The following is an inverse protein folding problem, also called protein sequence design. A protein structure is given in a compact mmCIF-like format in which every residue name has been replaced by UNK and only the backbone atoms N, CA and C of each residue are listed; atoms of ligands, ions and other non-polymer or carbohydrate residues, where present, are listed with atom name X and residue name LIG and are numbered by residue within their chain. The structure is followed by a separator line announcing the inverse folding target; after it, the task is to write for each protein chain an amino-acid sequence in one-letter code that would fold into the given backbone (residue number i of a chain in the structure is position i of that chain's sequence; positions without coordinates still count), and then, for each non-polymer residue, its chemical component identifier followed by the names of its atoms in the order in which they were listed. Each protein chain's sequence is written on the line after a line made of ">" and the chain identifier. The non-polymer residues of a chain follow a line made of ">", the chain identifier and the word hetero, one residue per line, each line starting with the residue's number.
data_IF_073269206984
#
_entry.id   IF_073269206984
#
_cell.length_a   1.000
_cell.length_b   1.000
_cell.length_c   1.000
_cell.angle_alpha   90.00
_cell.angle_beta   90.00
_cell.angle_gamma   90.00
#
_symmetry.space_group_name_H-M   'P 1'
#
loop_
_entity.id
_entity.type
_entity.pdbx_description
1 polymer ?
#
# COMPACT_ATOMS: atom_id res chain seq x y z
N UNK A 1 -25.50 -37.48 1.93
CA UNK A 1 -23.91 -37.63 1.51
C UNK A 1 -22.85 -36.60 1.66
N UNK A 2 -22.25 -36.80 2.75
CA UNK A 2 -21.36 -35.71 3.28
C UNK A 2 -20.16 -35.09 2.19
N UNK A 3 -20.16 -35.89 1.35
CA UNK A 3 -19.15 -35.75 0.13
C UNK A 3 -19.82 -34.76 -0.32
N UNK A 4 -21.34 -34.03 -0.65
CA UNK A 4 -22.15 -32.78 -1.01
C UNK A 4 -21.68 -31.61 -0.70
N UNK A 5 -21.61 -31.86 0.87
CA UNK A 5 -21.56 -30.70 1.88
C UNK A 5 -20.29 -30.26 1.91
N UNK A 6 -19.14 -31.15 1.35
CA UNK A 6 -17.50 -30.85 1.58
C UNK A 6 -17.42 -30.15 0.03
N UNK A 7 -18.40 -30.76 -0.97
CA UNK A 7 -17.76 -30.06 -2.43
C UNK A 7 -18.79 -28.31 -2.26
N UNK A 8 -19.74 -28.03 -1.63
CA UNK A 8 -20.44 -26.72 -1.93
C UNK A 8 -19.69 -25.55 -1.01
N UNK A 9 -19.11 -26.65 0.40
CA UNK A 9 -17.92 -25.89 1.35
C UNK A 9 -17.04 -25.23 0.27
N UNK A 10 -16.22 -26.08 -0.61
CA UNK A 10 -14.85 -25.90 -1.29
C UNK A 10 -15.29 -24.63 -2.29
N UNK A 11 -16.65 -24.73 -2.47
CA UNK A 11 -16.99 -23.64 -3.92
C UNK A 11 -17.34 -22.81 -3.22
N UNK A 12 -17.94 -22.68 -2.08
CA UNK A 12 -17.96 -21.13 -1.12
C UNK A 12 -16.95 -20.63 -0.90
N UNK A 13 -15.67 -21.32 -0.48
CA UNK A 13 -14.19 -20.81 -0.15
C UNK A 13 -13.85 -20.26 -1.12
N UNK A 14 -13.94 -20.83 -2.20
CA UNK A 14 -13.44 -20.77 -4.26
C UNK A 14 -14.25 -19.24 -4.32
N UNK A 15 -15.26 -19.34 -4.16
CA UNK A 15 -15.97 -17.98 -4.31
C UNK A 15 -15.89 -16.79 -3.66
N UNK A 16 -15.50 -16.91 -2.62
CA UNK A 16 -15.03 -15.96 -1.41
C UNK A 16 -13.66 -15.62 -1.39
N UNK A 17 -12.57 -16.07 -2.21
CA UNK A 17 -11.07 -15.99 -3.23
C UNK A 17 -11.13 -15.36 -4.24
N UNK A 18 -12.25 -16.04 -5.04
CA UNK A 18 -12.37 -14.99 -6.28
C UNK A 18 -13.15 -13.76 -6.28
N UNK A 19 -14.26 -13.22 -5.22
CA UNK A 19 -14.54 -12.53 -4.99
C UNK A 19 -13.59 -11.28 -4.69
N UNK A 20 -12.40 -12.05 -3.50
CA UNK A 20 -11.54 -11.47 -3.07
C UNK A 20 -10.35 -10.91 -4.09
N UNK A 21 -10.42 -11.27 -4.83
CA UNK A 21 -9.19 -11.07 -5.69
C UNK A 21 -10.05 -10.18 -7.14
N UNK A 22 -11.15 -10.53 -7.13
CA UNK A 22 -12.07 -9.22 -8.25
C UNK A 22 -11.85 -7.59 -7.26
N UNK A 23 -12.08 -7.53 -6.15
CA UNK A 23 -12.00 -6.33 -4.95
C UNK A 23 -10.95 -6.14 -4.90
N UNK A 24 -9.46 -6.50 -5.01
CA UNK A 24 -8.03 -6.61 -5.23
C UNK A 24 -7.91 -5.42 -6.68
N UNK A 25 -9.14 -6.25 -7.33
CA UNK A 25 -8.37 -5.79 -8.94
C UNK A 25 -9.50 -4.39 -9.29
N UNK A 26 -10.45 -4.29 -8.76
CA UNK A 26 -11.48 -3.23 -8.61
C UNK A 26 -11.52 -1.90 -8.02
N UNK A 27 -9.88 -1.73 -7.61
CA UNK A 27 -9.58 -0.40 -7.24
C UNK A 27 -9.07 0.26 -8.60
N UNK A 28 -9.83 0.76 -9.55
CA UNK A 28 -9.92 2.29 -10.02
C UNK A 28 -10.96 2.31 -11.54
N UNK A 29 -11.89 2.08 -10.46
CA UNK A 29 -13.39 2.27 -11.75
C UNK A 29 -14.35 3.59 -10.94
N UNK A 30 -13.71 3.96 -9.74
CA UNK A 30 -14.50 5.28 -9.50
C UNK A 30 -13.50 6.88 -8.91
N UNK A 31 -13.20 7.36 -9.93
CA UNK A 31 -12.76 8.77 -10.56
C UNK A 31 -12.92 8.78 -11.79
N UNK A 32 -13.65 8.54 -13.21
CA UNK A 32 -13.71 8.70 -14.52
C UNK A 32 -14.01 10.37 -15.38
N UNK A 33 -13.13 11.29 -14.31
CA UNK A 33 -13.67 12.79 -14.65
C UNK A 33 -11.96 13.34 -14.63
N UNK A 34 -10.98 12.45 -14.41
CA UNK A 34 -9.29 13.11 -14.40
C UNK A 34 -8.57 12.42 -15.57
N UNK A 35 -9.40 12.03 -16.62
CA UNK A 35 -8.95 11.67 -17.79
C UNK A 35 -8.97 13.25 -18.52
N UNK A 36 -10.21 14.23 -18.50
CA UNK A 36 -10.18 14.91 -18.84
C UNK A 36 -9.72 16.39 -19.02
N UNK A 37 -9.46 16.98 -17.35
CA UNK A 37 -8.88 17.79 -16.55
C UNK A 37 -7.10 18.23 -17.51
N UNK A 38 -6.70 18.93 -18.48
CA UNK A 38 -5.36 19.54 -18.66
C UNK A 38 -4.80 18.23 -19.79
N UNK A 39 -5.27 18.08 -21.05
CA UNK A 39 -4.34 18.03 -22.17
C UNK A 39 -3.62 19.14 -22.26
N UNK A 40 -2.22 19.18 -21.74
CA UNK A 40 -1.02 19.96 -21.94
C UNK A 40 -0.76 19.37 -23.45
N UNK A 41 -0.86 20.20 -24.36
CA UNK A 41 -0.49 19.94 -25.69
C UNK A 41 1.06 19.72 -26.43
N UNK A 42 2.11 19.56 -25.16
CA UNK A 42 3.11 19.16 -25.68
C UNK A 42 3.61 17.72 -25.12
N UNK A 43 2.88 16.58 -25.43
CA UNK A 43 3.76 15.09 -26.10
C UNK A 43 2.67 14.35 -26.15
N UNK A 44 2.41 13.70 -27.32
CA UNK A 44 2.26 12.55 -27.60
C UNK A 44 3.55 11.80 -27.74
N UNK A 45 3.59 10.98 -26.42
CA UNK A 45 4.41 10.26 -26.03
C UNK A 45 3.49 8.78 -26.33
N UNK A 46 3.91 8.07 -27.57
CA UNK A 46 3.07 6.86 -27.66
C UNK A 46 4.05 6.09 -25.96
N UNK A 47 3.08 5.34 -25.25
CA UNK A 47 3.93 4.72 -24.24
C UNK A 47 4.17 4.97 -23.23
N UNK A 48 3.10 5.75 -22.28
CA UNK A 48 3.61 5.95 -21.01
C UNK A 48 3.55 4.32 -20.41
N UNK A 49 4.56 4.33 -20.10
CA UNK A 49 4.56 3.15 -18.96
C UNK A 49 3.82 3.26 -17.86
N UNK A 50 2.74 2.02 -17.62
CA UNK A 50 2.13 1.86 -16.16
C UNK A 50 3.00 2.58 -15.15
N UNK A 51 4.18 2.43 -15.13
CA UNK A 51 4.73 3.28 -13.65
C UNK A 51 4.51 3.95 -13.79
N UNK A 52 4.23 5.02 -14.80
CA UNK A 52 4.42 6.63 -14.46
C UNK A 52 2.98 7.22 -14.34
N UNK A 53 1.84 6.31 -14.91
CA UNK A 53 0.50 7.39 -14.12
C UNK A 53 0.53 6.45 -13.06
N UNK A 54 1.06 5.32 -11.74
CA UNK A 54 0.51 5.27 -10.91
C UNK A 54 1.38 6.37 -9.98
N UNK A 55 2.75 6.75 -10.47
CA UNK A 55 3.44 7.63 -9.92
C UNK A 55 2.30 9.18 -10.36
N UNK A 56 2.10 9.42 -11.18
CA UNK A 56 1.51 10.50 -12.05
C UNK A 56 0.42 10.79 -10.75
N UNK A 57 -0.66 9.89 -10.30
CA UNK A 57 -1.93 9.70 -9.08
C UNK A 57 -1.54 9.88 -7.77
N UNK A 58 -0.41 9.77 -7.24
CA UNK A 58 0.20 9.43 -6.17
C UNK A 58 0.86 11.11 -5.99
N UNK A 59 1.43 11.62 -7.25
CA UNK A 59 1.61 13.14 -7.28
C UNK A 59 0.37 14.15 -7.05
N UNK A 60 -0.36 13.60 -7.64
CA UNK A 60 -1.52 14.67 -8.10
C UNK A 60 -2.47 14.32 -6.73
N UNK A 61 -2.66 13.48 -6.00
CA UNK A 61 -3.10 13.29 -4.10
C UNK A 61 -2.38 14.09 -3.53
N UNK A 62 -0.90 13.86 -3.65
CA UNK A 62 -0.58 14.56 -2.22
C UNK A 62 -0.01 16.55 -2.67
N UNK A 63 -0.64 16.79 -3.77
CA UNK A 63 -0.26 18.38 -4.17
C UNK A 63 -1.21 18.95 -2.97
N UNK A 64 -2.28 17.96 -2.93
CA UNK A 64 -3.13 18.96 -2.00
C UNK A 64 -2.74 19.16 -0.58
N UNK A 65 -1.97 18.71 0.16
CA UNK A 65 -1.62 18.58 1.36
C UNK A 65 0.51 18.34 1.21
N UNK A 66 1.02 19.05 0.53
CA UNK A 66 2.89 18.39 0.22
C UNK A 66 2.92 18.61 1.80
N UNK A 67 2.91 19.16 2.58
CA UNK A 67 3.49 18.78 3.76
C UNK A 67 2.88 17.54 4.79
N UNK A 68 2.03 16.86 4.63
CA UNK A 68 1.31 16.05 5.34
C UNK A 68 2.59 14.67 5.37
N UNK A 69 2.99 14.28 6.84
CA UNK A 69 3.84 13.68 6.93
C UNK A 69 3.04 12.28 7.21
N UNK A 70 1.98 12.00 7.57
CA UNK A 70 1.55 10.73 7.72
C UNK A 70 -0.24 10.60 7.06
N UNK A 71 -0.56 9.63 6.30
CA UNK A 71 -1.49 9.29 6.15
C UNK A 71 -2.38 8.14 6.76
N UNK A 72 -3.09 8.10 7.60
CA UNK A 72 -3.86 7.23 8.53
C UNK A 72 -5.33 6.83 8.03
N UNK A 73 -5.20 5.54 7.56
CA UNK A 73 -6.25 4.57 6.79
C UNK A 73 -6.69 3.15 6.82
N UNK A 74 -7.24 2.81 8.45
CA UNK A 74 -7.01 1.89 9.31
C UNK A 74 -7.83 0.30 8.06
N UNK A 75 -7.53 -0.91 8.09
CA UNK A 75 -8.11 -1.58 6.83
C UNK A 75 -8.58 -0.95 5.53
N UNK A 76 -8.06 0.14 5.19
CA UNK A 76 -7.91 0.98 3.36
C UNK A 76 -6.93 0.19 2.58
N UNK A 77 -6.78 1.35 1.76
CA UNK A 77 -5.66 1.23 0.48
C UNK A 77 -4.20 2.06 0.95
N UNK A 78 -3.45 1.77 0.70
CA UNK A 78 -2.28 2.80 0.52
C UNK A 78 -2.08 3.38 -0.63
N UNK A 79 -1.72 4.45 -0.29
CA UNK A 79 -1.20 5.49 -1.45
C UNK A 79 -0.35 5.02 -2.37
N UNK A 80 -0.13 4.24 -3.25
CA UNK A 80 0.88 2.88 -3.89
C UNK A 80 1.93 4.42 -4.88
N UNK A 81 3.25 4.57 -4.57
CA UNK A 81 4.45 4.96 -5.82
C UNK A 81 4.17 4.27 -6.97
N UNK A 82 4.67 3.24 -6.62
CA UNK A 82 5.52 2.17 -7.85
C UNK A 82 4.49 0.96 -7.75
N UNK A 83 3.97 -0.02 -8.71
CA UNK A 83 3.92 -0.80 -8.64
C UNK A 83 4.20 -1.84 -7.67
N UNK A 84 2.87 -2.93 -7.14
CA UNK A 84 3.10 -3.53 -5.78
C UNK A 84 3.54 -4.80 -6.75
N UNK A 85 4.48 -5.75 -6.29
CA UNK A 85 4.73 -6.86 -6.64
C UNK A 85 3.61 -7.62 -6.07
N UNK A 86 2.76 -9.09 -6.35
CA UNK A 86 2.16 -9.77 -5.81
C UNK A 86 2.84 -10.50 -4.75
N UNK A 87 4.05 -10.67 -4.35
CA UNK A 87 5.03 -11.33 -3.95
C UNK A 87 4.66 -10.74 -2.50
N UNK A 88 5.08 -9.63 -2.41
CA UNK A 88 5.00 -8.58 -1.22
C UNK A 88 4.18 -8.48 -0.68
N UNK A 89 3.16 -8.44 -0.82
CA UNK A 89 1.67 -8.48 -0.40
C UNK A 89 1.24 -9.86 0.33
N UNK A 90 1.82 -10.79 -0.60
CA UNK A 90 1.36 -12.11 0.46
C UNK A 90 2.26 -12.54 2.10
N UNK A 91 3.36 -11.76 2.05
CA UNK A 91 4.45 -11.86 3.40
C UNK A 91 3.92 -11.10 4.20
N UNK A 92 3.20 -10.49 4.14
CA UNK A 92 2.75 -9.41 5.14
C UNK A 92 1.20 -10.37 5.80
N UNK A 93 0.39 -10.93 5.27
CA UNK A 93 -0.54 -11.21 5.65
C UNK A 93 -1.00 -11.84 7.37
N UNK A 94 0.06 -12.07 7.82
CA UNK A 94 -0.04 -12.51 9.10
C UNK A 94 0.59 -12.21 9.87
N UNK A 95 -0.29 -12.03 11.41
CA UNK A 95 0.46 -11.35 12.42
C UNK A 95 1.40 -12.18 13.26
N UNK A 96 2.55 -12.13 13.41
CA UNK A 96 3.86 -13.24 13.81
C UNK A 96 3.67 -13.88 15.83
N UNK A 97 2.53 -12.71 15.97
CA UNK A 97 2.15 -13.15 17.68
C UNK A 97 1.06 -14.15 17.44
N UNK A 98 -0.19 -13.49 17.00
CA UNK A 98 -1.48 -14.31 17.41
C UNK A 98 -1.81 -15.02 15.84
N UNK A 99 -1.05 -14.63 14.91
CA UNK A 99 -1.78 -15.17 13.40
C UNK A 99 -2.58 -15.04 12.75
N UNK A 100 -3.50 -13.85 13.39
CA UNK A 100 -4.27 -13.14 12.34
C UNK A 100 -3.94 -12.61 11.72
N UNK A 101 -4.61 -11.87 10.39
CA UNK A 101 -4.86 -11.32 9.57
C UNK A 101 -3.98 -9.85 10.07
N UNK A 102 -2.86 -9.44 9.23
CA UNK A 102 -2.12 -7.84 9.17
C UNK A 102 -3.21 -7.09 7.89
N UNK A 103 -3.51 -5.96 8.67
CA UNK A 103 -4.72 -4.54 7.77
C UNK A 103 -3.64 -3.44 7.82
N UNK A 104 -3.96 -2.99 6.56
CA UNK A 104 -3.14 -1.65 6.39
C UNK A 104 -3.67 -0.83 7.53
N UNK A 105 -2.11 0.18 8.50
CA UNK A 105 -2.93 0.81 9.57
C UNK A 105 -3.06 2.58 8.49
N UNK A 106 -1.79 2.76 8.31
CA UNK A 106 -1.10 3.74 8.00
C UNK A 106 0.29 3.95 6.86
N UNK A 107 0.44 5.14 6.50
CA UNK A 107 1.50 5.20 5.50
C UNK A 107 2.44 7.02 5.85
N UNK A 108 3.30 6.26 6.01
CA UNK A 108 4.30 7.36 6.37
C UNK A 108 4.70 8.07 4.77
N UNK A 109 4.57 9.16 4.38
CA UNK A 109 4.59 10.22 3.43
C UNK A 109 5.97 10.80 2.90
N UNK A 110 6.51 11.28 2.21
CA UNK A 110 8.17 11.31 1.58
C UNK A 110 8.35 12.61 2.45
N UNK A 111 7.27 13.78 2.53
CA UNK A 111 7.33 15.20 3.51
C UNK A 111 8.08 14.91 5.00
N UNK A 112 8.67 13.77 5.50
CA UNK A 112 8.37 13.02 6.96
C UNK A 112 9.39 13.28 6.21
N UNK A 113 10.80 13.00 5.53
CA UNK A 113 12.20 12.82 5.74
C UNK A 113 12.72 14.58 5.53
N UNK A 114 11.91 15.66 5.67
CA UNK A 114 12.44 16.99 6.21
C UNK A 114 12.47 16.77 7.52
N UNK A 115 11.88 16.62 8.11
CA UNK A 115 11.53 16.50 9.60
C UNK A 115 11.99 15.99 10.64
N UNK A 116 13.01 14.67 9.92
CA UNK A 116 13.90 13.58 10.82
C UNK A 116 15.05 14.60 10.57
N UNK A 117 15.83 14.41 12.01
CA UNK A 117 16.78 15.23 11.97
C UNK A 117 17.86 13.99 12.62
N UNK A 118 18.11 13.27 11.38
CA UNK A 118 19.25 11.90 11.15
C UNK A 118 20.91 12.40 11.13
N UNK A 119 21.35 11.89 11.80
CA UNK A 119 23.17 12.83 12.10
C UNK A 119 23.76 11.86 10.15
N UNK A 120 24.25 13.28 9.94
CA UNK A 120 24.40 13.41 8.28
C UNK A 120 25.41 12.16 8.33
N UNK A 121 25.62 11.00 9.12
CA UNK A 121 26.22 9.28 8.25
C UNK A 121 25.49 8.68 7.91
N UNK A 122 23.82 8.91 7.88
CA UNK A 122 22.92 7.79 7.54
C UNK A 122 21.97 9.22 6.41
N UNK A 123 22.40 8.82 5.52
CA UNK A 123 21.47 9.66 4.46
C UNK A 123 19.60 8.44 4.14
N UNK A 124 19.28 9.47 4.61
CA UNK A 124 17.35 8.38 4.98
C UNK A 124 17.01 9.26 3.71
N UNK A 125 16.61 8.28 3.12
CA UNK A 125 15.64 8.25 1.51
C UNK A 125 14.53 7.53 1.67
N UNK A 126 13.29 7.58 1.30
CA UNK A 126 12.44 7.28 0.86
C UNK A 126 11.14 7.71 0.45
N UNK A 127 10.42 6.94 -0.94
CA UNK A 127 9.48 7.41 -1.53
C UNK A 127 8.26 7.52 -0.28
N UNK A 128 8.04 6.45 0.00
CA UNK A 128 6.67 6.13 1.20
C UNK A 128 7.12 4.61 1.91
N UNK A 129 6.53 4.42 2.89
CA UNK A 129 6.51 3.65 4.08
C UNK A 129 5.09 3.28 4.53
N UNK A 130 4.61 1.59 3.91
CA UNK A 130 3.33 1.78 4.36
C UNK A 130 3.09 0.56 6.26
N UNK A 131 2.50 0.80 7.06
CA UNK A 131 2.93 0.24 7.93
C UNK A 131 1.35 -0.85 8.30
N UNK A 132 1.68 -1.87 8.36
CA UNK A 132 0.15 -3.16 8.71
C UNK A 132 0.63 -3.57 9.89
N UNK A 133 -0.75 -3.29 10.72
CA UNK A 133 -0.99 -4.21 11.89
C UNK A 133 -1.82 -5.41 12.21
N UNK A 134 -2.07 -5.61 13.38
CA UNK A 134 -2.98 -6.80 14.09
C UNK A 134 -3.83 -6.72 13.77
N UNK A 135 -5.03 -7.33 12.62
CA UNK A 135 -6.24 -6.46 12.96
C UNK A 135 -7.12 -7.37 13.82
N UNK A 136 -6.79 -8.04 15.05
CA UNK A 136 -7.26 -8.77 16.08
C UNK A 136 -6.74 -8.00 17.43
N UNK A 137 -5.93 -6.93 17.09
CA UNK A 137 -4.82 -6.21 17.97
C UNK A 137 -4.55 -6.66 19.56
N UNK A 138 -3.54 -7.76 19.01
CA UNK A 138 -3.45 -8.92 19.82
C UNK A 138 -2.45 -8.92 20.98
N UNK A 139 -2.05 -7.56 21.51
CA UNK A 139 -1.35 -6.95 22.92
C UNK A 139 -2.31 -8.16 23.91
N UNK A 140 -1.21 -7.82 25.29
CA UNK A 140 -1.41 -8.01 25.89
C UNK A 140 -0.81 -7.55 27.18
N UNK A 141 -1.76 -7.76 28.70
CA UNK A 141 -1.13 -6.42 29.66
C UNK A 141 -0.03 -6.91 30.31
N UNK A 142 -0.37 -8.29 29.99
CA UNK A 142 0.67 -9.13 31.01
C UNK A 142 2.19 -8.97 30.40
N UNK A 143 2.57 -8.78 29.14
CA UNK A 143 4.00 -8.43 28.39
C UNK A 143 4.04 -7.09 28.46
N UNK A 144 3.86 -6.15 28.91
CA UNK A 144 4.69 -4.73 28.60
C UNK A 144 5.56 -4.55 27.54
N UNK A 145 5.91 -5.35 26.81
CA UNK A 145 7.25 -5.75 25.89
C UNK A 145 6.63 -4.90 24.41
N UNK A 146 7.07 -4.21 23.50
CA UNK A 146 6.86 -3.30 22.31
C UNK A 146 6.56 -4.43 21.16
N UNK A 147 5.98 -4.29 20.43
CA UNK A 147 5.71 -5.54 19.00
C UNK A 147 5.97 -5.00 17.99
N UNK A 148 6.76 -5.38 17.03
CA UNK A 148 7.15 -5.79 15.83
C UNK A 148 6.48 -5.68 14.78
N UNK A 149 5.68 -4.13 14.25
CA UNK A 149 4.62 -4.20 12.87
C UNK A 149 5.39 -4.76 11.88
N UNK A 150 4.76 -5.02 10.63
CA UNK A 150 4.93 -5.11 9.46
C UNK A 150 4.83 -3.94 8.65
N UNK A 151 6.08 -3.90 7.97
CA UNK A 151 6.82 -2.50 7.10
C UNK A 151 6.99 -2.90 5.82
N UNK A 152 6.22 -1.87 4.73
CA UNK A 152 6.78 -1.82 3.61
C UNK A 152 7.19 -0.67 2.99
N UNK A 153 8.42 -0.78 2.38
CA UNK A 153 9.04 0.60 1.80
C UNK A 153 9.30 0.68 0.29
N UNK A 154 8.83 2.18 -0.46
CA UNK A 154 8.96 1.98 -1.72
C UNK A 154 10.32 3.30 -1.78
N UNK A 155 11.21 3.08 -2.14
CA UNK A 155 12.35 3.98 -2.48
C UNK A 155 11.94 4.99 -3.31
N UNK A 156 12.83 6.18 -3.58
CA UNK A 156 12.43 7.27 -4.09
C UNK A 156 12.25 6.85 -5.77
N UNK A 157 11.93 6.80 -6.59
CA UNK A 157 11.91 6.20 -8.22
C UNK A 157 13.22 7.46 -8.69
N UNK A 158 13.18 8.64 -8.38
CA UNK A 158 14.50 9.58 -8.77
C UNK A 158 15.76 8.84 -7.80
N UNK A 159 15.49 7.80 -7.30
CA UNK A 159 17.15 7.22 -6.48
C UNK A 159 18.20 7.13 -7.57
N UNK A 160 17.80 6.27 -8.54
CA UNK A 160 18.58 5.42 -9.73
C UNK A 160 19.06 6.75 -10.81
N UNK A 161 18.49 7.83 -10.82
CA UNK A 161 18.53 8.58 -11.85
C UNK A 161 20.17 9.80 -11.19
N UNK A 162 20.74 9.30 -9.91
CA UNK A 162 21.91 10.48 -9.63
C UNK A 162 22.95 9.58 -9.38
N UNK A 163 22.98 8.26 -9.71
CA UNK A 163 23.66 6.93 -9.17
C UNK A 163 24.84 6.96 -10.70
#
# INVERSE_FOLDING_TARGET
>A
DEQIIINEAKLNEKKKLKNKTKHLNDIDEDDDEITKGGKEKYEKTPDIEHGDIVFYRFQQKIRYAPDQIIRYDWSGNPLILTKLDGNTLSTIQKCRYCQSSCVFEFQLMPALVNFLKIDNQIGLEFGTVFVYTCSSNCWNDNNDLYRFENVFVQADPDQNLFD
#
